data_IF_302769027714
#
_entry.id   IF_302769027714
#
_cell.length_a   1.000
_cell.length_b   1.000
_cell.length_c   1.000
_cell.angle_alpha   90.00
_cell.angle_beta   90.00
_cell.angle_gamma   90.00
#
_symmetry.space_group_name_H-M   'P 1'
#
loop_
_entity.id
_entity.type
_entity.pdbx_description
1 polymer ?
#
# COMPACT_ATOMS: atom_id res chain seq x y z
N UNK A 1 -7.39 16.50 -18.86
CA UNK A 1 -7.82 14.92 -18.38
C UNK A 1 -7.98 14.84 -17.09
N UNK A 2 -8.96 14.94 -16.32
CA UNK A 2 -8.76 14.58 -14.82
C UNK A 2 -8.62 12.98 -14.93
N UNK A 3 -7.80 12.97 -14.08
CA UNK A 3 -6.79 11.50 -13.52
C UNK A 3 -7.77 11.00 -12.24
N UNK A 4 -8.43 11.65 -11.51
CA UNK A 4 -8.99 11.46 -10.42
C UNK A 4 -9.53 10.10 -9.82
N UNK A 5 -8.71 9.35 -9.83
CA UNK A 5 -9.53 7.93 -9.01
C UNK A 5 -9.07 7.96 -7.43
N UNK A 6 -10.62 8.08 -6.60
CA UNK A 6 -10.53 7.74 -5.52
C UNK A 6 -10.71 6.77 -4.49
N UNK A 7 -10.27 5.90 -3.80
CA UNK A 7 -10.66 4.90 -3.68
C UNK A 7 -10.68 5.02 -1.78
N UNK A 8 -11.71 5.00 -1.07
CA UNK A 8 -12.32 4.82 0.50
C UNK A 8 -11.37 6.47 1.27
N UNK A 9 -11.33 7.31 0.23
CA UNK A 9 -11.22 8.73 0.22
C UNK A 9 -9.73 8.75 0.06
N UNK A 10 -8.93 8.08 -0.58
CA UNK A 10 -7.67 8.16 -0.98
C UNK A 10 -6.92 8.26 -2.35
N UNK A 11 -6.91 9.59 -2.88
CA UNK A 11 -6.39 9.49 -4.18
C UNK A 11 -5.38 9.18 -4.33
N UNK A 12 -5.37 8.34 -5.94
CA UNK A 12 -4.39 7.21 -6.29
C UNK A 12 -3.96 7.79 -7.40
N UNK A 13 -2.65 8.22 -7.85
CA UNK A 13 -2.26 8.63 -8.78
C UNK A 13 -2.17 7.68 -9.64
N UNK A 14 -2.22 8.54 -10.90
CA UNK A 14 -1.88 7.59 -12.38
C UNK A 14 -1.21 8.17 -13.43
N UNK A 15 0.00 7.61 -13.94
CA UNK A 15 0.83 8.10 -14.68
C UNK A 15 0.18 8.29 -16.09
N UNK A 16 0.96 8.57 -16.94
CA UNK A 16 0.93 9.25 -18.56
C UNK A 16 0.54 7.27 -19.12
N UNK A 17 0.80 7.23 -18.54
CA UNK A 17 0.59 5.23 -19.41
C UNK A 17 -0.18 4.76 -18.90
N UNK A 18 -1.35 5.21 -18.03
CA UNK A 18 -2.44 5.03 -17.07
C UNK A 18 -2.28 3.91 -15.78
N UNK A 19 -1.04 3.71 -15.92
CA UNK A 19 -0.20 2.72 -14.22
C UNK A 19 -0.90 3.15 -13.06
N UNK A 20 -1.37 3.07 -12.51
CA UNK A 20 -1.91 3.46 -10.71
C UNK A 20 -0.58 3.45 -9.93
N UNK A 21 -0.67 4.11 -8.81
CA UNK A 21 0.60 3.97 -7.87
C UNK A 21 -0.03 2.84 -6.81
N UNK A 22 1.27 2.09 -6.85
CA UNK A 22 1.18 0.90 -6.26
C UNK A 22 1.13 1.64 -4.38
N UNK A 23 1.89 2.21 -4.31
CA UNK A 23 1.73 2.95 -2.69
C UNK A 23 -0.04 3.31 -2.31
N UNK A 24 -0.48 4.20 -3.10
CA UNK A 24 -1.50 4.66 -3.01
C UNK A 24 -2.91 3.36 -2.90
N UNK A 25 -2.42 2.63 -3.95
CA UNK A 25 -3.31 1.53 -3.88
C UNK A 25 -3.26 0.82 -2.49
N UNK A 26 -1.99 1.04 -1.76
CA UNK A 26 -1.69 -0.05 -0.54
C UNK A 26 -2.07 0.67 0.75
N UNK A 27 -2.50 2.00 0.23
CA UNK A 27 -3.00 2.79 1.47
C UNK A 27 -4.36 2.53 1.94
N UNK A 28 -4.33 2.78 0.23
CA UNK A 28 -6.21 3.27 0.19
C UNK A 28 -6.45 1.33 0.77
N UNK A 29 -5.81 0.54 0.55
CA UNK A 29 -6.47 -1.23 0.65
C UNK A 29 -5.96 -1.42 2.64
N UNK A 30 -5.42 -0.72 3.24
CA UNK A 30 -4.78 -0.49 4.71
C UNK A 30 -6.08 0.40 5.21
N UNK A 31 -6.46 1.61 5.00
CA UNK A 31 -7.69 2.33 5.11
C UNK A 31 -8.81 1.70 4.95
N UNK A 32 -9.08 0.65 3.72
CA UNK A 32 -10.44 0.24 3.96
C UNK A 32 -10.26 -1.29 5.15
N UNK A 33 -9.40 -1.70 5.35
CA UNK A 33 -8.84 -2.64 6.71
C UNK A 33 -9.04 -4.26 5.75
N UNK A 34 -8.80 -4.25 3.93
CA UNK A 34 -8.44 -5.34 3.21
C UNK A 34 -7.41 -5.60 3.35
N UNK A 35 -6.06 -4.76 3.99
CA UNK A 35 -4.51 -5.33 4.51
C UNK A 35 -4.29 -4.67 5.95
N UNK A 36 -4.80 -5.49 6.33
CA UNK A 36 -3.82 -5.09 8.07
C UNK A 36 -2.41 -5.18 7.57
N UNK A 37 -1.69 -4.13 8.37
CA UNK A 37 0.05 -3.90 8.79
C UNK A 37 0.31 -4.89 8.94
N UNK A 38 0.43 -5.98 8.52
CA UNK A 38 1.33 -6.88 8.91
C UNK A 38 2.88 -7.24 8.62
N UNK A 39 3.17 -5.96 7.51
CA UNK A 39 4.26 -6.42 6.91
C UNK A 39 5.21 -4.78 7.45
N UNK A 40 5.05 -4.20 8.62
CA UNK A 40 5.68 -2.95 9.34
C UNK A 40 7.31 -3.87 9.62
N UNK A 41 8.11 -3.12 8.94
CA UNK A 41 9.93 -3.75 9.42
C UNK A 41 10.27 -3.65 10.55
N UNK A 42 9.68 -3.24 11.67
CA UNK A 42 9.75 -3.54 13.18
C UNK A 42 9.07 -5.32 13.47
N UNK A 43 7.46 -5.60 12.81
CA UNK A 43 7.35 -7.12 12.36
C UNK A 43 8.31 -8.10 11.60
N UNK A 44 8.64 -7.27 11.02
CA UNK A 44 9.71 -8.39 10.29
C UNK A 44 10.75 -8.81 10.32
N UNK A 45 11.78 -7.22 10.78
CA UNK A 45 12.82 -7.75 11.79
C UNK A 45 12.24 -8.65 13.37
N UNK A 46 11.42 -8.61 13.36
CA UNK A 46 10.71 -9.46 14.77
C UNK A 46 10.34 -10.99 14.12
N UNK A 47 10.35 -11.41 12.94
CA UNK A 47 10.09 -12.98 12.20
C UNK A 47 11.30 -13.48 12.60
N UNK A 48 11.00 -14.59 13.07
CA UNK A 48 12.02 -15.86 13.26
C UNK A 48 12.74 -16.09 12.19
N UNK A 49 12.52 -15.79 10.64
CA UNK A 49 13.66 -16.00 9.58
C UNK A 49 14.48 -15.01 9.92
N UNK A 50 14.61 -14.25 10.42
CA UNK A 50 15.65 -12.64 10.03
C UNK A 50 16.71 -12.83 11.52
N UNK A 51 16.19 -13.90 12.37
CA UNK A 51 16.91 -14.24 13.19
C UNK A 51 18.06 -14.81 13.60
N UNK A 52 18.10 -16.23 12.46
CA UNK A 52 18.39 -17.22 12.68
C UNK A 52 19.27 -16.70 10.80
N UNK A 53 19.64 -15.63 10.34
CA UNK A 53 20.57 -15.39 9.39
C UNK A 53 21.96 -14.45 9.47
#
# INVERSE_FOLDING_TARGET
>A
MNNLMVIDGIEVRRDAYGRYSLNDLHRAAVASGANARTKEPGKFLSSQQTVEL
#
